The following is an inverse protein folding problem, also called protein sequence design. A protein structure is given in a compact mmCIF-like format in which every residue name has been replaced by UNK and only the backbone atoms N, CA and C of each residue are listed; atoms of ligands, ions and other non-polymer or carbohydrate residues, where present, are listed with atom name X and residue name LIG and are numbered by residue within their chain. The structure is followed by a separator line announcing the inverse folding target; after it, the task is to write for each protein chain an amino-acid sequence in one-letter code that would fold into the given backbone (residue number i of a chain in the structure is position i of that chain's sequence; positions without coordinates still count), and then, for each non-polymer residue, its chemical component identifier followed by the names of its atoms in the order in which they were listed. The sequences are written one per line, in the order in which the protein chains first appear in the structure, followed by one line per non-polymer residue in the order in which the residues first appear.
data_IF_788079768563
#
_entry.id   IF_788079768563
#
_cell.length_a   1.000
_cell.length_b   1.000
_cell.length_c   1.000
_cell.angle_alpha   90.00
_cell.angle_beta   90.00
_cell.angle_gamma   90.00
#
_symmetry.space_group_name_H-M   'P 1'
#
loop_
_entity.id
_entity.type
_entity.pdbx_description
1 polymer ?
#
# COMPACT_ATOMS: atom_id res chain seq x y z
N UNK A 1 9.33 -51.00 -32.81
CA UNK A 1 9.67 -49.90 -33.39
C UNK A 1 9.38 -49.04 -31.60
N UNK A 2 9.82 -48.64 -31.19
CA UNK A 2 9.52 -47.95 -29.28
C UNK A 2 10.00 -46.03 -30.25
N UNK A 3 8.99 -45.30 -30.01
CA UNK A 3 8.85 -44.21 -30.01
C UNK A 3 9.40 -43.51 -28.78
N UNK A 4 10.45 -43.36 -29.18
CA UNK A 4 11.36 -42.20 -28.45
C UNK A 4 10.98 -40.65 -28.69
N UNK A 5 9.98 -40.27 -27.40
CA UNK A 5 9.53 -38.86 -27.91
C UNK A 5 11.16 -37.98 -27.60
N UNK A 6 11.76 -37.63 -28.92
CA UNK A 6 12.82 -36.37 -28.58
C UNK A 6 12.12 -34.80 -27.57
N UNK A 7 12.69 -35.33 -26.76
CA UNK A 7 12.64 -33.87 -25.67
C UNK A 7 14.17 -33.11 -25.72
N UNK A 8 14.89 -33.66 -26.68
CA UNK A 8 16.20 -32.64 -26.71
C UNK A 8 15.91 -31.30 -27.55
N UNK A 9 15.55 -29.89 -26.59
CA UNK A 9 15.58 -29.15 -26.99
C UNK A 9 15.21 -27.46 -26.68
N UNK A 10 14.50 -27.48 -25.18
CA UNK A 10 13.78 -26.87 -24.64
C UNK A 10 14.74 -26.05 -23.59
N UNK A 11 15.71 -25.57 -23.88
CA UNK A 11 16.05 -24.49 -22.95
C UNK A 11 15.73 -24.12 -22.18
N UNK A 12 15.31 -24.45 -20.78
CA UNK A 12 14.74 -24.02 -19.64
C UNK A 12 15.49 -22.24 -19.72
N UNK A 13 14.53 -21.48 -20.41
CA UNK A 13 15.09 -20.10 -19.72
C UNK A 13 14.38 -19.48 -18.85
N UNK A 14 14.92 -19.15 -17.56
CA UNK A 14 14.85 -18.62 -16.54
C UNK A 14 13.56 -17.36 -16.67
N UNK A 15 12.83 -17.23 -15.72
CA UNK A 15 11.99 -16.13 -15.95
C UNK A 15 12.68 -14.69 -15.67
N UNK A 16 12.10 -13.68 -16.65
CA UNK A 16 12.48 -11.99 -16.10
C UNK A 16 13.83 -11.98 -16.18
N UNK A 17 14.29 -11.25 -15.31
CA UNK A 17 15.68 -10.96 -15.35
C UNK A 17 17.06 -11.69 -15.10
N UNK A 18 16.54 -13.44 -14.60
CA UNK A 18 17.42 -14.54 -14.25
C UNK A 18 17.66 -15.25 -15.98
N UNK A 19 16.77 -14.81 -16.47
CA UNK A 19 16.99 -15.30 -18.00
C UNK A 19 17.57 -14.93 -18.98
N UNK A 20 16.91 -12.83 -18.98
CA UNK A 20 17.69 -12.34 -19.64
C UNK A 20 17.59 -10.80 -18.85
N UNK A 21 19.22 -10.78 -18.39
CA UNK A 21 18.99 -9.64 -17.74
C UNK A 21 18.44 -8.41 -18.01
N UNK A 22 18.53 -8.28 -19.67
CA UNK A 22 18.00 -7.03 -20.28
C UNK A 22 16.35 -6.85 -20.40
N UNK A 23 15.66 -7.57 -19.51
CA UNK A 23 14.10 -8.16 -19.61
C UNK A 23 14.13 -6.51 -18.40
N UNK A 24 12.97 -5.90 -19.01
CA UNK A 24 11.94 -5.14 -18.70
C UNK A 24 10.78 -5.00 -18.56
N UNK A 25 9.44 -4.31 -17.87
CA UNK A 25 8.16 -4.85 -17.78
C UNK A 25 7.59 -4.38 -19.33
N UNK A 26 7.72 -3.99 -19.94
CA UNK A 26 7.50 -3.60 -21.56
C UNK A 26 8.06 -4.99 -22.47
N UNK A 27 8.66 -5.86 -21.85
CA UNK A 27 9.57 -6.93 -22.57
C UNK A 27 9.17 -8.15 -22.39
N UNK A 28 8.44 -8.17 -20.89
CA UNK A 28 7.95 -9.42 -20.32
C UNK A 28 6.79 -10.10 -20.74
N UNK A 29 6.84 -11.68 -21.49
CA UNK A 29 5.97 -11.99 -21.76
C UNK A 29 5.01 -12.17 -20.83
N UNK A 30 5.01 -12.52 -19.25
CA UNK A 30 4.41 -12.61 -18.59
C UNK A 30 3.33 -11.71 -18.15
N UNK A 31 3.89 -10.34 -18.14
CA UNK A 31 3.08 -9.27 -17.64
C UNK A 31 1.53 -9.08 -18.64
N UNK A 32 0.76 -8.67 -17.85
CA UNK A 32 -0.41 -8.67 -18.13
C UNK A 32 -0.21 -7.38 -19.56
N UNK A 33 -0.49 -7.00 -20.77
CA UNK A 33 -0.79 -6.36 -21.73
C UNK A 33 -1.29 -4.84 -21.50
N UNK A 34 -2.54 -4.90 -20.94
CA UNK A 34 -3.15 -3.83 -20.51
C UNK A 34 -2.53 -3.15 -19.23
N UNK A 35 -1.79 -3.70 -18.58
CA UNK A 35 -1.58 -3.18 -17.13
C UNK A 35 0.34 -2.56 -17.55
N UNK A 36 0.92 -3.16 -18.88
CA UNK A 36 1.99 -2.55 -19.38
C UNK A 36 1.92 -1.51 -19.86
N UNK A 37 0.82 -1.36 -20.74
CA UNK A 37 0.31 -0.13 -21.45
C UNK A 37 -0.19 1.12 -20.53
N UNK A 38 -0.91 1.08 -18.89
CA UNK A 38 -0.79 1.57 -18.28
C UNK A 38 0.29 2.25 -17.72
N UNK A 39 1.45 1.43 -17.45
CA UNK A 39 2.44 1.25 -16.69
C UNK A 39 3.48 2.48 -17.96
N UNK A 40 3.30 2.28 -19.13
CA UNK A 40 4.18 3.17 -20.56
C UNK A 40 3.77 4.55 -20.02
N UNK A 41 2.46 4.94 -19.98
CA UNK A 41 2.10 6.17 -19.50
C UNK A 41 3.06 7.19 -19.09
N UNK A 42 3.48 6.71 -18.21
CA UNK A 42 4.46 7.57 -17.14
C UNK A 42 6.26 6.68 -16.97
N UNK A 43 6.07 6.19 -18.34
CA UNK A 43 7.76 5.41 -18.32
C UNK A 43 8.08 4.22 -17.60
N UNK A 44 7.11 3.83 -16.34
CA UNK A 44 7.20 2.32 -15.60
C UNK A 44 7.39 1.29 -16.46
N UNK A 45 6.47 1.50 -17.69
CA UNK A 45 7.04 0.09 -18.23
C UNK A 45 8.70 -0.76 -18.57
N UNK A 46 9.83 0.75 -18.49
CA UNK A 46 10.95 0.40 -19.01
C UNK A 46 11.59 0.24 -18.02
N UNK A 47 13.14 0.37 -17.74
CA UNK A 47 13.70 -0.22 -16.37
C UNK A 47 14.05 1.51 -16.01
N UNK A 48 13.54 1.85 -14.54
CA UNK A 48 14.46 3.07 -13.98
C UNK A 48 15.77 3.91 -14.16
N UNK A 49 15.78 4.99 -14.07
CA UNK A 49 17.22 5.70 -14.22
C UNK A 49 17.85 5.59 -12.81
N UNK A 50 19.57 5.28 -12.85
CA UNK A 50 19.98 4.86 -11.47
C UNK A 50 19.24 5.86 -10.49
N UNK A 51 19.45 5.78 -9.23
CA UNK A 51 19.19 6.63 -8.07
C UNK A 51 20.62 7.27 -7.63
N UNK A 52 20.55 8.61 -7.18
CA UNK A 52 21.69 8.94 -7.00
C UNK A 52 22.68 8.55 -5.30
N UNK A 53 21.33 8.12 -4.79
CA UNK A 53 21.87 7.85 -3.46
C UNK A 53 22.09 6.23 -3.35
N UNK A 54 22.48 5.79 -1.98
CA UNK A 54 22.98 4.11 -1.76
C UNK A 54 22.54 4.23 -0.24
N UNK A 55 22.15 2.97 0.17
CA UNK A 55 22.31 2.80 1.86
C UNK A 55 23.36 2.96 2.75
N UNK A 56 24.39 3.58 2.36
CA UNK A 56 25.80 3.90 2.69
C UNK A 56 26.07 5.08 2.12
N UNK A 57 25.17 6.02 1.88
CA UNK A 57 24.70 7.56 1.33
C UNK A 57 24.32 8.09 3.44
N UNK A 58 24.75 9.14 3.42
CA UNK A 58 24.68 10.00 4.55
C UNK A 58 22.99 9.94 4.78
N UNK A 59 22.39 9.97 5.86
CA UNK A 59 20.97 9.44 6.26
C UNK A 59 19.84 11.01 5.44
N UNK A 60 20.30 12.15 6.03
CA UNK A 60 19.98 13.81 5.17
C UNK A 60 19.83 13.08 3.97
N UNK A 61 20.70 12.90 3.21
CA UNK A 61 20.77 12.98 1.30
C UNK A 61 19.44 11.82 0.91
N UNK A 62 19.70 10.68 1.91
CA UNK A 62 18.10 9.73 1.43
C UNK A 62 17.17 10.50 1.48
N UNK A 63 17.09 11.25 2.94
CA UNK A 63 15.65 12.24 3.41
C UNK A 63 15.58 12.77 2.03
N UNK A 64 15.93 13.66 1.65
CA UNK A 64 16.52 15.02 0.56
C UNK A 64 15.61 14.24 -0.54
N UNK A 65 15.85 12.89 -1.07
CA UNK A 65 15.70 11.81 -2.09
C UNK A 65 14.01 11.94 -1.76
N UNK A 66 14.15 11.41 -0.63
CA UNK A 66 12.63 10.77 -0.64
C UNK A 66 11.23 11.42 -0.26
N UNK A 67 12.09 12.95 0.30
CA UNK A 67 11.00 14.16 -0.15
C UNK A 67 10.59 14.61 -1.74
N UNK A 68 11.87 14.56 -2.33
CA UNK A 68 11.99 15.15 -3.54
C UNK A 68 11.00 14.29 -4.62
N UNK A 69 11.24 12.66 -4.33
CA UNK A 69 10.15 11.71 -4.88
C UNK A 69 9.04 11.49 -4.38
N UNK A 70 8.50 11.58 -2.94
CA UNK A 70 7.17 11.23 -2.93
C UNK A 70 5.85 11.98 -3.29
N UNK A 71 6.07 13.47 -4.01
CA UNK A 71 4.97 13.96 -5.16
C UNK A 71 5.11 13.34 -5.83
N UNK A 72 6.19 12.87 -6.81
CA UNK A 72 6.02 11.97 -7.72
C UNK A 72 4.88 10.99 -8.29
N UNK A 73 5.40 10.10 -6.93
CA UNK A 73 4.19 8.66 -6.74
C UNK A 73 2.92 9.35 -6.42
N UNK A 74 2.87 10.79 -6.09
CA UNK A 74 1.13 10.79 -5.71
C UNK A 74 0.63 11.74 -7.22
N UNK A 75 1.45 12.28 -7.69
CA UNK A 75 1.26 13.02 -9.06
C UNK A 75 0.58 11.63 -9.98
N UNK A 76 1.78 10.50 -9.91
CA UNK A 76 1.16 9.42 -10.75
C UNK A 76 0.20 8.53 -10.41
N UNK A 77 -0.04 8.90 -9.00
CA UNK A 77 -1.37 8.09 -8.48
C UNK A 77 -2.74 8.84 -9.16
N UNK A 78 -2.76 10.20 -9.01
CA UNK A 78 -3.52 10.76 -9.15
C UNK A 78 -3.96 10.57 -11.00
N UNK A 79 -2.93 10.72 -11.65
CA UNK A 79 -3.42 10.46 -13.42
C UNK A 79 -3.69 8.65 -13.01
N UNK A 80 -3.40 7.54 -12.80
CA UNK A 80 -4.03 6.60 -13.39
C UNK A 80 -5.63 6.14 -12.25
N UNK A 81 -5.88 7.16 -11.39
CA UNK A 81 -7.27 7.27 -11.27
C UNK A 81 -7.88 8.32 -11.03
N UNK A 82 -7.71 8.99 -12.11
CA UNK A 82 -8.45 9.91 -12.88
C UNK A 82 -9.67 9.77 -13.52
N UNK A 83 -10.07 8.40 -14.16
CA UNK A 83 -10.93 8.42 -14.72
C UNK A 83 -11.75 7.34 -14.23
N UNK A 84 -11.31 7.06 -13.32
CA UNK A 84 -12.25 5.34 -12.43
C UNK A 84 -13.56 6.49 -12.27
N UNK A 85 -15.02 5.57 -11.67
CA UNK A 85 -16.08 5.90 -11.69
C UNK A 85 -16.14 6.59 -10.29
N UNK A 86 -17.17 7.39 -9.99
CA UNK A 86 -16.71 7.82 -8.43
C UNK A 86 -17.65 6.77 -7.22
N UNK A 87 -17.72 6.89 -6.26
CA UNK A 87 -17.90 5.28 -5.28
C UNK A 87 -19.20 6.41 -4.51
N UNK A 88 -20.68 6.42 -4.71
CA UNK A 88 -21.10 7.33 -3.89
C UNK A 88 -22.12 6.70 -2.45
N UNK A 89 -21.90 5.16 -2.23
CA UNK A 89 -22.72 4.59 -1.43
C UNK A 89 -21.85 4.57 -0.36
N UNK A 90 -20.72 5.28 0.04
CA UNK A 90 -19.87 5.60 1.18
C UNK A 90 -20.23 7.08 1.80
N UNK A 91 -20.07 6.46 3.41
CA UNK A 91 -19.82 7.58 4.21
C UNK A 91 -18.24 7.69 4.41
N UNK A 92 -17.76 8.79 4.90
CA UNK A 92 -16.43 9.11 5.50
C UNK A 92 -16.42 9.83 6.91
N UNK A 93 -15.95 9.34 7.62
CA UNK A 93 -15.44 10.33 8.89
C UNK A 93 -13.76 10.12 9.60
N UNK A 94 -13.57 10.99 10.17
CA UNK A 94 -12.13 11.20 10.46
C UNK A 94 -12.58 10.98 11.97
N UNK A 95 -11.44 10.20 12.85
CA UNK A 95 -11.32 9.89 13.73
C UNK A 95 -9.81 11.01 14.46
N UNK A 96 -9.35 11.36 15.22
CA UNK A 96 -8.44 11.76 15.82
C UNK A 96 -8.03 10.82 16.93
N UNK A 97 -6.79 10.29 17.31
CA UNK A 97 -6.82 9.79 18.64
C UNK A 97 -5.06 9.78 19.02
N UNK A 98 -4.77 9.40 20.47
CA UNK A 98 -3.87 9.80 21.12
C UNK A 98 -2.63 8.27 21.17
N UNK A 99 -1.81 8.40 20.30
CA UNK A 99 -0.44 7.33 20.08
C UNK A 99 -0.18 6.75 21.35
N UNK A 100 0.65 5.78 21.06
CA UNK A 100 1.45 5.52 23.01
C UNK A 100 2.50 6.75 22.93
N UNK A 101 2.75 7.14 22.27
CA UNK A 101 4.01 8.74 22.72
C UNK A 101 3.42 9.79 22.82
N UNK A 102 1.76 10.00 22.69
CA UNK A 102 1.13 11.04 23.16
C UNK A 102 0.54 12.02 21.87
N UNK A 103 1.57 11.48 20.61
CA UNK A 103 1.17 11.99 19.38
C UNK A 103 -0.43 11.69 18.71
N UNK A 104 -0.97 12.57 18.15
CA UNK A 104 -1.85 12.30 17.28
C UNK A 104 -2.06 11.54 16.22
N UNK A 105 -2.94 10.78 16.24
CA UNK A 105 -3.13 9.63 15.03
C UNK A 105 -3.92 10.16 14.60
N UNK A 106 -4.08 9.86 13.00
CA UNK A 106 -5.67 10.24 12.25
C UNK A 106 -6.61 8.84 12.07
N UNK A 107 -7.80 8.35 12.31
CA UNK A 107 -8.26 7.51 11.37
C UNK A 107 -8.74 7.58 10.91
N UNK A 108 -9.29 7.51 9.01
CA UNK A 108 -9.80 7.08 8.24
C UNK A 108 -10.66 6.13 8.17
N UNK A 109 -12.23 6.64 8.25
CA UNK A 109 -13.22 5.83 8.49
C UNK A 109 -14.37 5.78 7.38
N UNK A 110 -14.57 4.55 7.25
CA UNK A 110 -15.08 4.34 5.41
C UNK A 110 -16.02 3.46 5.84
N UNK A 111 -17.53 3.28 5.61
CA UNK A 111 -18.40 2.94 5.88
C UNK A 111 -19.64 3.28 4.78
N UNK A 112 -20.35 1.85 4.16
CA UNK A 112 -21.11 1.72 3.44
C UNK A 112 -22.47 2.57 4.18
N UNK A 113 -23.22 3.41 3.41
CA UNK A 113 -24.46 4.26 3.62
C UNK A 113 -25.45 3.37 4.28
N UNK A 114 -25.70 2.30 3.99
CA UNK A 114 -26.71 1.18 4.19
C UNK A 114 -26.09 -0.26 4.50
N UNK A 115 -25.47 -0.44 5.50
CA UNK A 115 -24.97 -1.44 6.14
C UNK A 115 -26.31 -2.14 7.01
N UNK A 116 -26.26 -3.24 6.63
CA UNK A 116 -27.06 -4.45 7.59
C UNK A 116 -26.56 -4.99 8.41
N UNK A 117 -26.94 -5.00 9.83
CA UNK A 117 -25.97 -5.72 10.58
C UNK A 117 -25.06 -5.06 11.11
N UNK A 118 -23.87 -6.16 11.67
CA UNK A 118 -22.60 -5.82 12.26
C UNK A 118 -21.67 -6.43 10.79
N UNK A 119 -21.26 -5.03 9.84
CA UNK A 119 -20.18 -5.56 8.78
C UNK A 119 -18.57 -5.89 9.79
N UNK A 120 -18.22 -6.78 8.37
CA UNK A 120 -16.77 -6.75 9.30
C UNK A 120 -16.00 -5.42 8.74
N UNK A 121 -14.75 -5.41 9.89
CA UNK A 121 -13.67 -4.03 9.53
C UNK A 121 -12.56 -4.83 9.19
N UNK A 122 -12.14 -4.16 8.28
CA UNK A 122 -10.71 -3.84 8.05
C UNK A 122 -9.85 -2.59 8.20
N UNK A 123 -8.60 -3.14 8.96
CA UNK A 123 -7.89 -2.43 10.05
C UNK A 123 -6.74 -2.10 8.52
N UNK A 124 -6.94 -0.61 7.85
CA UNK A 124 -6.24 -0.71 6.46
C UNK A 124 -4.57 0.01 6.64
N UNK A 125 -3.94 -0.94 6.45
CA UNK A 125 -2.25 -0.12 6.91
C UNK A 125 -1.76 -0.18 5.10
N UNK A 126 -1.52 1.63 5.08
CA UNK A 126 -0.72 1.52 3.84
C UNK A 126 0.46 1.25 3.32
N UNK A 127 1.08 1.05 2.07
CA UNK A 127 2.05 1.12 1.65
C UNK A 127 2.93 2.13 1.67
N UNK A 128 4.19 2.38 0.74
CA UNK A 128 5.03 3.04 0.87
C UNK A 128 6.64 2.69 1.53
N UNK A 129 6.59 1.23 1.98
CA UNK A 129 7.79 1.14 2.57
C UNK A 129 8.29 1.66 4.05
N UNK A 130 7.11 1.91 4.60
CA UNK A 130 6.70 2.26 6.07
C UNK A 130 7.47 3.77 6.05
N UNK A 131 7.94 4.67 4.46
CA UNK A 131 8.89 5.22 4.91
C UNK A 131 8.58 6.79 3.83
N UNK A 132 7.33 6.32 2.96
CA UNK A 132 6.75 7.74 2.66
C UNK A 132 5.13 7.24 1.93
N UNK A 133 4.79 8.16 1.25
CA UNK A 133 3.09 8.50 1.18
C UNK A 133 2.16 8.65 2.78
N UNK A 134 1.00 9.16 2.36
CA UNK A 134 -0.03 8.91 3.50
C UNK A 134 -1.35 8.29 2.66
N UNK A 135 -1.95 7.72 3.91
CA UNK A 135 -3.10 7.03 3.78
C UNK A 135 -4.27 8.08 3.29
N UNK A 136 -4.29 9.26 3.41
CA UNK A 136 -4.98 10.09 2.58
C UNK A 136 -4.89 10.50 0.92
N UNK A 137 -3.59 9.36 0.56
CA UNK A 137 -3.13 9.48 -1.20
C UNK A 137 -4.45 9.05 -1.58
N UNK A 138 -4.78 8.97 -3.28
CA UNK A 138 -5.44 8.08 -3.93
C UNK A 138 -5.72 7.29 -3.96
N UNK A 139 -4.96 6.10 -4.07
CA UNK A 139 -4.65 4.76 -4.48
C UNK A 139 -5.70 4.10 -2.69
N UNK A 140 -5.31 4.71 -1.67
CA UNK A 140 -5.73 4.27 -0.54
C UNK A 140 -7.04 4.85 -0.21
N UNK A 141 -7.31 6.17 -0.44
CA UNK A 141 -8.55 6.44 -0.23
C UNK A 141 -9.50 5.38 -1.23
N UNK A 142 -9.27 5.05 -2.50
CA UNK A 142 -9.82 4.54 -3.56
C UNK A 142 -10.66 3.14 -3.11
N UNK A 143 -9.45 2.89 -2.44
CA UNK A 143 -9.08 1.37 -1.80
C UNK A 143 -9.83 0.96 -1.00
N UNK A 144 -10.08 1.92 0.10
CA UNK A 144 -11.14 2.23 1.60
C UNK A 144 -12.24 2.27 0.97
N UNK A 145 -12.42 3.04 -0.08
CA UNK A 145 -14.15 3.34 -0.67
C UNK A 145 -14.43 1.97 -0.94
N UNK A 146 -13.67 1.44 -2.01
CA UNK A 146 -13.82 0.06 -2.96
C UNK A 146 -14.19 -1.06 -2.11
N UNK A 147 -13.66 -1.29 -1.06
CA UNK A 147 -14.10 -2.01 0.69
C UNK A 147 -15.13 -1.51 1.43
N UNK A 148 -15.77 -0.47 1.17
CA UNK A 148 -16.81 -0.48 2.28
C UNK A 148 -17.96 0.10 1.39
N UNK A 149 -18.04 -0.19 0.16
CA UNK A 149 -18.59 0.24 -1.25
C UNK A 149 -19.38 -1.34 -1.00
N UNK A 150 -18.31 -2.25 -0.73
CA UNK A 150 -18.65 -3.86 -0.64
C UNK A 150 -18.58 -4.78 0.39
N UNK A 151 -19.36 -3.38 1.57
CA UNK A 151 -20.23 -4.15 2.61
C UNK A 151 -19.16 -3.80 3.90
N UNK A 152 -18.05 -3.48 3.62
CA UNK A 152 -17.05 -3.56 4.83
C UNK A 152 -16.51 -2.38 5.73
N UNK A 153 -16.80 -1.83 6.60
CA UNK A 153 -16.21 -0.78 7.45
C UNK A 153 -14.87 -1.11 7.15
N UNK A 154 -14.03 0.37 7.17
CA UNK A 154 -12.83 0.46 6.89
C UNK A 154 -11.99 1.35 7.48
N UNK A 155 -11.10 0.77 9.01
CA UNK A 155 -10.49 2.04 9.48
C UNK A 155 -9.10 2.36 8.10
N UNK A 156 -8.61 3.36 7.91
CA UNK A 156 -6.96 3.88 7.39
C UNK A 156 -6.47 4.13 8.00
N UNK A 157 -5.27 3.62 8.76
CA UNK A 157 -4.15 4.81 9.85
C UNK A 157 -3.52 5.22 9.14
N UNK A 158 -3.04 6.98 9.51
CA UNK A 158 -1.84 7.58 9.32
C UNK A 158 -1.06 7.77 10.05
N UNK A 159 -0.10 6.69 10.25
CA UNK A 159 1.29 6.29 10.98
C UNK A 159 2.06 7.34 10.62
N UNK A 160 2.76 7.51 11.69
CA UNK A 160 4.31 8.19 11.51
C UNK A 160 5.02 7.57 10.37
N UNK A 161 5.54 8.09 9.76
CA UNK A 161 6.75 7.35 8.52
C UNK A 161 8.53 7.45 8.84
N UNK A 162 8.91 6.65 7.83
CA UNK A 162 10.33 6.86 8.48
C UNK A 162 11.05 8.34 7.52
N UNK A 163 10.65 8.93 6.81
CA UNK A 163 10.55 10.12 5.78
C UNK A 163 9.89 10.90 5.36
N UNK A 164 10.24 11.29 4.41
CA UNK A 164 9.16 12.33 3.65
C UNK A 164 7.97 13.57 4.49
N UNK A 165 6.62 13.42 3.84
CA UNK A 165 5.62 14.86 4.48
C UNK A 165 5.87 13.86 6.09
N UNK A 166 5.11 12.51 6.15
CA UNK A 166 5.00 12.24 7.88
C UNK A 166 6.22 11.93 8.53
N UNK A 167 7.41 12.03 8.08
CA UNK A 167 8.62 11.81 8.62
C UNK A 167 9.12 12.70 9.46
N UNK A 168 10.11 12.46 10.18
CA UNK A 168 11.42 11.60 9.67
C UNK A 168 11.44 10.82 11.62
N UNK A 169 10.50 10.08 11.45
CA UNK A 169 10.26 8.74 12.23
C UNK A 169 10.64 7.50 12.40
N UNK A 170 12.11 7.36 12.45
CA UNK A 170 12.59 5.38 12.20
C UNK A 170 11.68 4.58 13.17
N UNK A 171 11.74 3.47 12.91
CA UNK A 171 11.08 2.25 13.69
C UNK A 171 11.77 2.55 15.34
N UNK A 172 10.19 1.97 16.20
CA UNK A 172 9.40 1.35 15.66
C UNK A 172 8.40 2.53 15.81
N UNK A 173 8.25 3.85 15.50
CA UNK A 173 7.40 4.84 15.23
C UNK A 173 6.05 4.20 14.79
N UNK A 174 6.22 4.13 13.39
CA UNK A 174 4.70 4.17 12.66
C UNK A 174 3.77 2.36 13.17
N UNK A 175 5.14 2.10 13.58
CA UNK A 175 4.84 0.30 14.20
C UNK A 175 3.85 0.46 15.75
N UNK A 176 4.27 1.58 16.06
CA UNK A 176 3.46 1.79 17.62
C UNK A 176 2.29 2.61 17.10
N UNK A 177 1.76 3.30 15.90
CA UNK A 177 1.13 4.02 15.62
C UNK A 177 -0.09 3.39 15.17
N UNK A 178 0.14 2.04 14.35
CA UNK A 178 -0.59 1.36 14.06
C UNK A 178 -1.30 0.47 15.03
N UNK A 179 -0.07 0.01 16.05
CA UNK A 179 -0.82 -0.59 17.12
C UNK A 179 -1.96 0.04 17.73
N UNK A 180 -1.60 1.10 18.06
CA UNK A 180 -2.79 2.24 18.78
C UNK A 180 -3.76 2.58 18.66
N UNK A 181 -4.01 2.55 16.53
CA UNK A 181 -5.12 2.45 16.56
C UNK A 181 -5.51 1.58 15.89
N UNK A 182 -5.63 0.08 16.09
CA UNK A 182 -6.06 -1.27 15.93
C UNK A 182 -6.52 -1.25 16.97
N UNK A 183 -5.88 -1.22 18.32
CA UNK A 183 -6.39 -1.32 19.67
C UNK A 183 -7.62 -0.49 20.57
N UNK A 184 -7.27 1.04 19.46
CA UNK A 184 -8.38 1.82 19.58
C UNK A 184 -9.74 1.07 18.89
N UNK A 185 -9.03 0.47 17.11
CA UNK A 185 -10.60 -0.07 16.69
C UNK A 185 -11.42 -1.07 17.22
N UNK A 186 -10.64 -1.85 18.05
CA UNK A 186 -10.93 -2.72 18.99
C UNK A 186 -11.71 -2.21 19.94
N UNK A 187 -11.16 -1.77 20.68
CA UNK A 187 -12.25 -1.01 21.89
C UNK A 187 -13.60 -0.86 21.66
N UNK A 188 -13.41 0.71 20.43
CA UNK A 188 -14.88 0.58 19.89
C UNK A 188 -15.71 -0.19 18.74
N UNK A 189 -15.65 -1.66 18.85
CA UNK A 189 -16.11 -1.94 18.18
C UNK A 189 -17.58 -1.59 18.16
N UNK A 190 -18.15 -1.57 19.08
CA UNK A 190 -19.66 -1.67 19.67
C UNK A 190 -19.97 -0.05 19.13
N UNK A 191 -19.25 0.92 18.97
CA UNK A 191 -19.34 2.38 18.19
C UNK A 191 -19.57 2.75 16.77
N UNK A 192 -18.46 1.39 16.36
CA UNK A 192 -18.05 1.34 15.04
C UNK A 192 -18.76 0.26 14.37
N UNK A 193 -20.41 -0.28 15.12
CA UNK A 193 -21.05 -0.98 14.78
C UNK A 193 -20.14 -2.59 13.87
N UNK A 194 -19.33 -3.01 14.04
CA UNK A 194 -18.71 -3.82 13.33
C UNK A 194 -18.32 -5.34 14.44
N UNK A 195 -18.30 -6.63 13.79
CA UNK A 195 -18.66 -7.79 14.44
C UNK A 195 -16.77 -8.65 14.48
N UNK A 196 -15.73 -8.55 13.37
CA UNK A 196 -14.39 -8.84 13.19
C UNK A 196 -13.83 -7.69 12.81
N UNK A 197 -12.51 -7.65 13.31
CA UNK A 197 -11.28 -7.21 12.32
C UNK A 197 -10.15 -7.86 11.37
N UNK A 198 -10.36 -7.44 10.82
CA UNK A 198 -9.12 -8.13 9.72
C UNK A 198 -8.04 -7.44 9.43
N UNK A 199 -6.60 -7.14 9.94
CA UNK A 199 -5.91 -6.67 9.24
C UNK A 199 -5.34 -6.32 8.01
N UNK A 200 -5.10 -5.59 7.34
CA UNK A 200 -4.73 -5.32 6.18
C UNK A 200 -3.67 -4.60 5.30
N UNK A 201 -2.80 -4.42 4.64
CA UNK A 201 -2.08 -3.76 3.54
C UNK A 201 -1.27 -4.29 2.93
N UNK A 202 -0.57 -3.63 1.88
CA UNK A 202 0.06 -3.79 0.61
C UNK A 202 2.05 -3.18 0.62
N UNK A 203 2.39 -4.13 0.35
CA UNK A 203 3.97 -3.94 0.79
C UNK A 203 4.38 -3.42 1.92
N UNK A 204 5.45 -2.62 2.41
CA UNK A 204 5.16 -1.52 3.65
C UNK A 204 4.50 -1.90 4.49
N UNK A 205 2.78 -1.48 3.78
CA UNK A 205 1.83 -1.81 4.84
C UNK A 205 1.38 -3.28 5.14
N UNK A 206 2.31 -4.51 4.05
CA UNK A 206 1.83 -5.73 4.53
C UNK A 206 3.02 -6.16 5.68
N UNK A 207 3.89 -5.54 5.32
CA UNK A 207 4.71 -5.23 6.73
C UNK A 207 4.64 -5.38 7.63
N UNK A 208 4.11 -4.51 8.09
CA UNK A 208 3.58 -3.40 8.83
C UNK A 208 2.18 -4.49 9.62
N UNK A 209 1.29 -4.94 9.07
CA UNK A 209 0.39 -5.53 9.37
C UNK A 209 0.80 -7.22 9.75
N UNK A 210 1.48 -7.76 9.24
CA UNK A 210 2.27 -9.16 9.76
C UNK A 210 3.54 -8.41 10.89
N UNK A 211 3.82 -7.50 11.10
CA UNK A 211 4.99 -7.20 12.48
C UNK A 211 3.73 -7.01 13.15
N UNK A 212 2.24 -6.19 13.38
CA UNK A 212 1.71 -6.20 14.35
C UNK A 212 1.26 -7.49 14.86
N UNK A 213 0.41 -8.49 14.19
CA UNK A 213 -0.07 -9.49 14.11
C UNK A 213 0.71 -10.46 15.06
N UNK A 214 2.14 -10.24 15.16
CA UNK A 214 3.39 -11.03 15.84
C UNK A 214 3.31 -10.54 17.34
N UNK A 215 3.41 -9.04 16.85
CA UNK A 215 3.39 -8.16 18.33
C UNK A 215 2.08 -8.13 19.36
N UNK A 216 0.79 -8.85 18.79
CA UNK A 216 -0.36 -8.47 19.20
C UNK A 216 -0.48 -9.81 20.98
#
# INVERSE_FOLDING_TARGET
MSGESDLSGEQLLLPGRLGDPTRVLKTEPRADPRMVAAMAELGFDVAPEPIPVTAESPIEEIRELIAMIEPSYNDAFKMWFADLPPIDNVERHTEVITGADGNDIKLYIHRPRNASGSPSCVYHVHGGGMVLLAATDTPYVRWRDELAAAGMVVVGVEFRNGAGKLGNHPFPAGLNDCMSGLQWTFDNKAELGISKIVVSGESGGGNLSLAMTIRA
#
